data_IF_232185747342
#
_entry.id   IF_232185747342
#
_cell.length_a   1.000
_cell.length_b   1.000
_cell.length_c   1.000
_cell.angle_alpha   90.00
_cell.angle_beta   90.00
_cell.angle_gamma   90.00
#
_symmetry.space_group_name_H-M   'P 1'
#
loop_
_entity.id
_entity.type
_entity.pdbx_description
1 polymer ?
#
# COMPACT_ATOMS: atom_id res chain seq x y z
N UNK A 1 53.03 11.57 25.77
CA UNK A 1 52.47 11.31 24.89
C UNK A 1 51.93 10.10 24.95
N UNK A 2 50.81 9.88 25.88
CA UNK A 2 49.68 9.17 24.29
C UNK A 2 49.71 7.97 23.63
N UNK A 3 49.35 7.46 24.19
CA UNK A 3 48.73 5.98 23.35
C UNK A 3 47.71 5.70 23.78
N UNK A 4 46.47 5.97 23.38
CA UNK A 4 44.77 5.48 23.88
C UNK A 4 44.69 3.93 23.26
N UNK A 5 43.54 3.86 24.67
CA UNK A 5 42.91 2.02 25.05
C UNK A 5 42.24 1.82 23.08
N UNK A 6 42.63 1.03 22.94
CA UNK A 6 42.76 0.11 21.87
C UNK A 6 40.58 -0.58 22.03
N UNK A 7 39.71 -0.28 21.40
CA UNK A 7 37.86 -0.66 21.56
C UNK A 7 37.87 -1.99 21.13
N UNK A 8 37.24 -2.75 22.27
CA UNK A 8 36.85 -3.66 21.90
C UNK A 8 35.87 -3.69 20.75
N UNK A 9 35.79 -4.35 20.00
CA UNK A 9 34.87 -4.51 18.91
C UNK A 9 34.38 -5.94 18.51
N UNK A 10 33.19 -6.25 19.29
CA UNK A 10 31.95 -7.79 18.96
C UNK A 10 31.53 -7.74 17.45
N UNK A 11 31.86 -9.13 17.02
CA UNK A 11 31.25 -9.21 15.37
C UNK A 11 29.69 -9.38 15.60
N UNK A 12 29.53 -8.22 15.37
CA UNK A 12 28.01 -8.26 14.93
C UNK A 12 27.74 -8.85 13.59
N UNK A 13 27.06 -10.11 14.23
CA UNK A 13 26.12 -11.21 12.98
C UNK A 13 24.80 -10.27 12.39
N UNK A 14 25.32 -9.80 11.65
CA UNK A 14 23.89 -9.57 10.85
C UNK A 14 23.18 -10.64 10.23
N UNK A 15 22.99 -11.81 10.37
CA UNK A 15 22.32 -12.65 9.61
C UNK A 15 20.66 -12.10 9.76
N UNK A 16 20.17 -11.45 8.46
CA UNK A 16 18.59 -11.36 7.65
C UNK A 16 19.12 -10.72 6.66
N UNK A 17 19.41 -11.37 5.25
CA UNK A 17 18.89 -10.30 4.18
C UNK A 17 17.54 -11.52 3.85
N UNK A 18 16.29 -10.49 4.45
CA UNK A 18 15.29 -11.03 4.38
C UNK A 18 15.48 -10.99 2.07
N UNK A 19 15.16 -12.30 2.19
CA UNK A 19 14.68 -12.65 0.41
C UNK A 19 14.20 -11.36 0.02
N UNK A 20 14.72 -10.84 -1.43
CA UNK A 20 13.79 -9.91 -2.37
C UNK A 20 13.12 -10.97 -2.76
N UNK A 21 11.71 -10.52 -2.43
CA UNK A 21 10.24 -11.50 -3.06
C UNK A 21 10.25 -11.12 -4.06
N UNK A 22 10.52 -11.45 -5.40
CA UNK A 22 10.44 -11.65 -6.58
C UNK A 22 9.11 -10.81 -6.73
N UNK A 23 9.66 -9.83 -7.13
CA UNK A 23 8.52 -8.29 -6.75
C UNK A 23 7.97 -8.49 -7.98
N UNK A 24 7.16 -9.38 -8.67
CA UNK A 24 6.06 -9.60 -9.63
C UNK A 24 4.54 -8.32 -9.15
N UNK A 25 5.37 -7.49 -10.25
CA UNK A 25 3.97 -6.38 -9.88
C UNK A 25 2.16 -7.47 -9.61
N UNK A 26 1.65 -6.87 -8.36
CA UNK A 26 0.62 -7.72 -8.58
C UNK A 26 -0.39 -7.41 -9.80
N UNK A 27 -0.74 -8.98 -10.06
CA UNK A 27 -1.47 -8.55 -11.64
C UNK A 27 -2.78 -7.97 -11.17
N UNK A 28 -3.24 -6.71 -11.20
CA UNK A 28 -4.90 -6.33 -10.79
C UNK A 28 -5.77 -6.43 -11.57
N UNK A 29 -6.95 -6.85 -11.50
CA UNK A 29 -8.09 -7.06 -11.82
C UNK A 29 -8.98 -5.48 -11.48
N UNK A 30 -8.77 -4.85 -12.56
CA UNK A 30 -9.77 -3.22 -12.71
C UNK A 30 -10.97 -3.47 -13.03
N UNK A 31 -11.31 -4.58 -13.80
CA UNK A 31 -12.29 -4.76 -14.48
C UNK A 31 -13.37 -5.73 -13.70
N UNK A 32 -12.79 -6.48 -12.66
CA UNK A 32 -12.93 -7.24 -12.02
C UNK A 32 -13.88 -6.24 -10.75
N UNK A 33 -12.60 -5.62 -10.68
CA UNK A 33 -12.94 -4.31 -9.16
C UNK A 33 -14.28 -3.42 -9.14
N UNK A 34 -14.06 -2.93 -10.67
CA UNK A 34 -15.21 -1.59 -11.19
C UNK A 34 -16.78 -2.58 -11.07
N UNK A 35 -16.20 -4.19 -11.83
CA UNK A 35 -17.63 -5.12 -11.83
C UNK A 35 -18.46 -4.71 -10.07
N UNK A 36 -17.14 -5.15 -9.33
CA UNK A 36 -17.62 -5.35 -7.88
C UNK A 36 -18.23 -4.11 -6.89
N UNK A 37 -18.53 -2.86 -7.94
CA UNK A 37 -19.10 -1.91 -7.38
C UNK A 37 -18.10 -0.64 -6.85
N UNK A 38 -16.52 -0.99 -7.31
CA UNK A 38 -15.49 0.04 -6.82
C UNK A 38 -15.90 1.47 -7.91
N UNK A 39 -16.33 2.17 -7.13
CA UNK A 39 -16.56 3.70 -7.49
C UNK A 39 -15.37 4.53 -7.38
N UNK A 40 -15.47 5.64 -8.59
CA UNK A 40 -14.45 6.65 -8.83
C UNK A 40 -14.25 7.36 -7.86
N UNK A 41 -13.61 8.27 -6.94
CA UNK A 41 -13.72 9.63 -6.22
C UNK A 41 -12.95 10.49 -6.97
N UNK A 42 -13.84 11.89 -7.09
CA UNK A 42 -13.81 12.56 -7.66
C UNK A 42 -13.23 13.76 -7.28
N UNK A 43 -13.20 13.38 -6.02
CA UNK A 43 -12.78 14.70 -4.67
C UNK A 43 -14.10 15.05 -3.77
N UNK A 44 -13.97 14.98 -3.05
CA UNK A 44 -15.84 15.39 -2.15
C UNK A 44 -14.88 16.26 -0.95
N UNK A 45 -15.61 17.53 -0.37
CA UNK A 45 -15.40 18.32 0.38
C UNK A 45 -15.97 17.69 1.36
N UNK A 46 -17.01 17.05 1.85
CA UNK A 46 -17.66 16.41 3.05
C UNK A 46 -16.55 15.09 3.57
N UNK A 47 -16.15 15.10 4.62
CA UNK A 47 -15.86 13.82 5.42
C UNK A 47 -16.28 12.76 4.75
N UNK A 48 -17.90 12.91 5.74
CA UNK A 48 -18.36 11.35 5.41
C UNK A 48 -18.52 11.14 4.06
N UNK A 49 -18.47 11.78 3.37
CA UNK A 49 -18.76 11.33 1.92
C UNK A 49 -17.44 10.38 1.33
N UNK A 50 -16.44 11.26 1.96
CA UNK A 50 -14.77 10.13 2.11
C UNK A 50 -15.20 9.03 2.97
N UNK A 51 -15.36 8.92 3.80
CA UNK A 51 -15.95 7.52 4.99
C UNK A 51 -16.82 6.56 4.24
N UNK A 52 -17.54 6.87 3.89
CA UNK A 52 -18.87 6.09 2.74
C UNK A 52 -18.17 5.83 2.00
N UNK A 53 -17.78 6.23 1.13
CA UNK A 53 -16.66 5.60 0.06
C UNK A 53 -15.87 4.65 0.06
N UNK A 54 -14.89 4.67 1.34
CA UNK A 54 -13.97 4.06 1.83
C UNK A 54 -14.69 2.34 2.22
N UNK A 55 -15.13 2.57 2.99
CA UNK A 55 -16.54 1.66 3.49
C UNK A 55 -16.69 0.75 2.03
N UNK A 56 -17.24 1.36 1.00
CA UNK A 56 -17.93 0.69 -0.16
C UNK A 56 -16.63 -0.30 -0.56
N UNK A 57 -15.26 0.59 -0.74
CA UNK A 57 -13.96 -0.20 -1.31
C UNK A 57 -13.83 -0.59 -0.60
N UNK A 58 -13.78 -1.31 0.82
CA UNK A 58 -13.20 -2.22 1.66
C UNK A 58 -14.32 -3.47 1.64
N UNK A 59 -15.39 -3.22 1.46
CA UNK A 59 -16.19 -4.61 0.69
C UNK A 59 -15.76 -5.06 -0.56
N UNK A 60 -15.27 -4.12 -1.59
CA UNK A 60 -14.58 -4.83 -2.78
C UNK A 60 -13.23 -4.93 -2.78
N UNK A 61 -12.82 -5.10 -1.57
CA UNK A 61 -11.27 -5.46 -1.87
C UNK A 61 -11.49 -6.73 -0.47
N UNK A 62 -12.29 -7.06 0.10
CA UNK A 62 -12.29 -8.16 1.01
C UNK A 62 -13.08 -9.70 -0.31
N UNK A 63 -13.74 -8.71 -1.11
CA UNK A 63 -14.49 -9.72 -1.99
C UNK A 63 -12.98 -10.32 -3.12
N UNK A 64 -11.72 -9.40 -3.28
CA UNK A 64 -10.99 -9.62 -4.31
C UNK A 64 -9.74 -10.11 -3.63
N UNK A 65 -10.14 -10.47 -2.27
CA UNK A 65 -9.06 -10.62 -1.61
C UNK A 65 -7.76 -10.26 -1.30
N UNK A 66 -8.07 -9.12 -1.79
CA UNK A 66 -6.65 -7.84 -2.16
C UNK A 66 -5.85 -7.91 -0.96
N UNK A 67 -4.34 -7.57 -0.93
CA UNK A 67 -3.38 -7.63 0.02
C UNK A 67 -3.06 -5.79 0.06
N UNK A 68 -2.16 -5.28 0.87
CA UNK A 68 -2.43 -3.74 1.20
C UNK A 68 -1.82 -3.21 0.07
N UNK A 69 -1.07 -3.77 -0.67
CA UNK A 69 -0.22 -3.39 -1.54
C UNK A 69 -1.44 -3.48 -3.04
N UNK A 70 -2.22 -4.21 -3.06
CA UNK A 70 -3.46 -3.90 -4.31
C UNK A 70 -4.34 -3.00 -3.88
N UNK A 71 -4.58 -3.01 -2.92
CA UNK A 71 -5.64 -1.99 -2.25
C UNK A 71 -5.24 -0.34 -2.35
N UNK A 72 -4.16 -0.56 -2.01
CA UNK A 72 -3.30 0.76 -2.64
C UNK A 72 -3.61 1.25 -4.35
N UNK A 73 -2.69 0.68 -4.79
CA UNK A 73 -3.36 0.59 -6.76
C UNK A 73 -4.69 0.54 -6.86
N UNK A 74 -5.23 0.24 -6.44
CA UNK A 74 -7.23 -0.53 -6.68
C UNK A 74 -7.39 1.75 -6.22
N UNK A 75 -7.26 2.06 -5.01
CA UNK A 75 -7.53 3.37 -5.11
C UNK A 75 -6.92 4.12 -5.86
N UNK A 76 -5.70 4.00 -5.96
CA UNK A 76 -4.73 5.14 -6.87
C UNK A 76 -5.68 5.12 -8.66
N UNK A 77 -6.04 3.88 -8.85
CA UNK A 77 -6.64 3.83 -9.89
C UNK A 77 -8.16 4.58 -10.15
N UNK A 78 -8.84 4.03 -9.20
CA UNK A 78 -10.30 5.32 -8.47
C UNK A 78 -10.20 6.32 -7.93
N UNK A 79 -8.98 7.06 -8.00
CA UNK A 79 -8.70 8.99 -7.74
C UNK A 79 -8.90 9.21 -9.02
N UNK A 80 -9.84 9.93 -9.73
CA UNK A 80 -10.37 11.16 -10.22
C UNK A 80 -10.67 12.73 -9.90
N UNK A 81 -10.50 13.00 -10.84
CA UNK A 81 -10.30 15.17 -10.93
C UNK A 81 -9.83 15.19 -9.79
N UNK A 82 -10.16 15.80 -8.76
CA UNK A 82 -9.35 16.43 -7.59
C UNK A 82 -8.69 15.78 -6.61
N UNK A 83 -9.13 14.72 -6.40
CA UNK A 83 -8.74 13.90 -5.66
C UNK A 83 -7.31 13.07 -6.23
N UNK A 84 -7.25 13.39 -7.89
CA UNK A 84 -5.61 12.71 -8.14
C UNK A 84 -5.17 13.91 -8.17
N UNK A 85 -5.08 14.94 -8.35
CA UNK A 85 -4.48 16.13 -8.67
C UNK A 85 -3.11 16.36 -7.78
#
# INVERSE_FOLDING_TARGET
MSSHGSCHNVPTDQSRGVGAVDARPPVLDYAKMKSLGGRDFKGDVSPDAVVEWLREMEDVFEYLYATPEEKVQYVVFLLKGYARS
#
